data_IF_258665324879
#
_entry.id   IF_258665324879
#
_cell.length_a   1.000
_cell.length_b   1.000
_cell.length_c   1.000
_cell.angle_alpha   90.00
_cell.angle_beta   90.00
_cell.angle_gamma   90.00
#
_symmetry.space_group_name_H-M   'P 1'
#
loop_
_entity.id
_entity.type
_entity.pdbx_description
1 polymer ?
#
# COMPACT_ATOMS: atom_id res chain seq x y z
N UNK A 1 -12.81 9.33 -16.93
CA UNK A 1 -13.86 8.26 -17.40
C UNK A 1 -13.56 7.28 -16.26
N UNK A 2 -12.38 6.51 -15.92
CA UNK A 2 -11.59 5.51 -15.12
C UNK A 2 -12.28 5.14 -13.65
N UNK A 3 -12.32 6.78 -12.88
CA UNK A 3 -13.19 7.02 -11.36
C UNK A 3 -14.26 6.00 -11.27
N UNK A 4 -15.25 5.85 -12.08
CA UNK A 4 -16.61 6.19 -12.13
C UNK A 4 -16.82 4.15 -11.76
N UNK A 5 -16.24 3.75 -12.46
CA UNK A 5 -16.07 2.14 -12.34
C UNK A 5 -15.55 1.91 -10.42
N UNK A 6 -14.32 2.04 -10.24
CA UNK A 6 -13.64 1.83 -8.65
C UNK A 6 -14.12 1.59 -7.28
N UNK A 7 -15.35 2.66 -7.42
CA UNK A 7 -15.94 2.61 -6.18
C UNK A 7 -17.31 1.52 -6.24
N UNK A 8 -18.08 1.11 -7.28
CA UNK A 8 -19.03 0.52 -6.82
C UNK A 8 -18.35 -0.64 -7.08
N UNK A 9 -17.29 -1.56 -7.70
CA UNK A 9 -16.23 -2.43 -7.13
C UNK A 9 -15.94 -2.63 -5.96
N UNK A 10 -15.35 -1.72 -5.31
CA UNK A 10 -14.63 -1.52 -3.88
C UNK A 10 -16.09 -2.32 -3.23
N UNK A 11 -17.73 -1.12 -3.18
CA UNK A 11 -18.13 -1.84 -2.16
C UNK A 11 -19.08 -2.90 -2.36
N UNK A 12 -19.01 -3.32 -3.67
CA UNK A 12 -19.95 -4.88 -4.00
C UNK A 12 -18.31 -6.34 -3.03
N UNK A 13 -17.21 -5.50 -3.72
CA UNK A 13 -16.59 -6.85 -2.62
C UNK A 13 -16.09 -6.22 -1.53
N UNK A 14 -17.17 -5.42 -0.89
CA UNK A 14 -16.55 -5.23 1.05
C UNK A 14 -17.88 -5.80 1.04
N UNK A 15 -19.02 -5.85 0.16
CA UNK A 15 -20.07 -6.37 1.00
C UNK A 15 -20.28 -8.12 0.61
N UNK A 16 -19.37 -8.35 -0.36
CA UNK A 16 -18.79 -10.16 -0.53
C UNK A 16 -18.03 -10.49 0.86
N UNK A 17 -17.10 -9.92 1.02
CA UNK A 17 -16.12 -9.99 2.34
C UNK A 17 -17.25 -10.03 4.24
N UNK A 18 -18.08 -9.45 3.91
CA UNK A 18 -19.23 -9.51 5.31
C UNK A 18 -20.22 -10.68 4.88
N UNK A 19 -20.26 -11.55 3.60
CA UNK A 19 -21.12 -12.43 3.30
C UNK A 19 -22.14 -12.27 2.83
N UNK A 20 -22.89 -10.69 2.45
CA UNK A 20 -24.06 -9.84 1.85
C UNK A 20 -23.92 -9.97 0.48
N UNK A 21 -25.20 -9.85 -0.20
CA UNK A 21 -25.53 -10.27 -1.37
C UNK A 21 -26.09 -9.14 -1.58
N UNK A 22 -25.85 -8.19 -2.22
CA UNK A 22 -26.94 -6.81 -2.80
C UNK A 22 -27.61 -7.21 -3.78
N UNK A 23 -29.08 -6.53 -3.85
CA UNK A 23 -30.45 -7.04 -5.09
C UNK A 23 -30.72 -5.81 -5.73
N UNK A 24 -30.44 -5.16 -6.89
CA UNK A 24 -30.53 -4.37 -7.74
C UNK A 24 -32.20 -4.53 -7.68
N UNK A 25 -32.90 -4.01 -7.02
CA UNK A 25 -34.40 -3.25 -6.68
C UNK A 25 -35.02 -2.68 -8.32
N UNK A 26 -34.05 -1.83 -8.35
CA UNK A 26 -34.35 -1.03 -9.87
C UNK A 26 -32.95 -0.92 -10.24
N UNK A 27 -33.36 -0.30 -11.53
CA UNK A 27 -31.74 -0.31 -12.05
C UNK A 27 -31.13 1.01 -11.28
N UNK A 28 -30.03 0.48 -10.79
CA UNK A 28 -28.44 1.50 -10.70
C UNK A 28 -29.39 1.57 -9.11
N UNK A 29 -29.81 1.12 -8.61
CA UNK A 29 -30.30 1.18 -6.90
C UNK A 29 -30.36 -0.45 -6.38
N UNK A 30 -29.65 -0.70 -5.37
CA UNK A 30 -29.42 -1.97 -4.95
C UNK A 30 -29.70 -1.40 -3.31
N UNK A 31 -29.90 -3.16 -2.92
CA UNK A 31 -30.71 -3.11 -1.07
C UNK A 31 -30.02 -4.21 -0.72
N UNK A 32 -29.70 -4.12 0.13
CA UNK A 32 -28.70 -5.02 1.58
C UNK A 32 -29.81 -5.18 2.34
N UNK A 33 -30.16 -5.99 3.32
CA UNK A 33 -29.88 -6.55 4.89
C UNK A 33 -28.56 -6.56 5.44
N UNK A 34 -28.51 -5.83 6.16
CA UNK A 34 -27.46 -5.49 7.30
C UNK A 34 -28.00 -6.17 8.22
N UNK A 35 -27.07 -6.67 9.27
CA UNK A 35 -27.04 -7.26 10.72
C UNK A 35 -27.11 -6.27 11.79
N UNK A 36 -26.93 -6.16 12.90
CA UNK A 36 -27.13 -5.22 14.06
C UNK A 36 -25.71 -5.02 14.60
N UNK A 37 -24.39 -5.65 13.92
CA UNK A 37 -22.90 -5.77 14.06
C UNK A 37 -22.41 -4.76 12.58
N UNK A 38 -22.61 -5.00 11.81
CA UNK A 38 -22.72 -3.95 11.06
C UNK A 38 -22.98 -2.88 10.77
N UNK A 39 -24.53 -2.82 11.32
CA UNK A 39 -25.26 -1.41 11.60
C UNK A 39 -24.50 -0.45 12.28
N UNK A 40 -23.79 -1.18 13.03
CA UNK A 40 -23.25 -0.09 14.47
C UNK A 40 -21.64 0.03 13.98
N UNK A 41 -21.26 -0.64 13.20
CA UNK A 41 -19.79 -0.13 12.44
C UNK A 41 -20.24 0.69 11.66
N UNK A 42 -21.63 0.43 10.82
CA UNK A 42 -21.36 1.94 9.65
C UNK A 42 -22.19 3.02 10.19
N UNK A 43 -23.12 2.88 11.20
CA UNK A 43 -24.05 4.10 11.64
C UNK A 43 -23.67 4.62 13.02
N UNK A 44 -22.99 3.88 13.66
CA UNK A 44 -22.74 3.99 15.22
C UNK A 44 -23.15 3.31 16.13
N UNK A 45 -23.00 2.80 17.38
CA UNK A 45 -23.37 2.07 18.00
C UNK A 45 -24.58 1.53 18.51
N UNK A 46 -26.18 2.85 18.07
CA UNK A 46 -27.42 2.74 18.36
C UNK A 46 -27.73 2.08 17.33
N UNK A 47 -27.23 2.02 16.36
CA UNK A 47 -27.57 1.26 14.79
C UNK A 47 -28.21 -0.21 15.21
N UNK A 48 -29.47 -0.46 14.85
CA UNK A 48 -29.76 -1.94 14.58
C UNK A 48 -30.18 -2.38 12.88
N UNK A 49 -30.03 -3.36 12.80
CA UNK A 49 -30.21 -4.41 11.63
C UNK A 49 -31.21 -3.70 10.83
N UNK A 50 -30.83 -3.10 9.35
CA UNK A 50 -32.19 -2.69 8.93
C UNK A 50 -31.69 -3.36 7.09
N UNK A 51 -32.51 -2.62 6.06
CA UNK A 51 -32.50 -2.75 5.03
C UNK A 51 -31.56 -1.39 4.52
N UNK A 52 -30.18 -1.83 3.76
CA UNK A 52 -29.93 0.00 3.41
C UNK A 52 -29.84 -0.61 1.66
N UNK A 53 -30.45 0.85 1.45
CA UNK A 53 -30.68 1.18 0.13
C UNK A 53 -29.57 1.76 -0.25
N UNK A 54 -28.21 1.78 -1.42
CA UNK A 54 -28.20 2.77 -1.59
C UNK A 54 -27.50 2.96 -3.53
N UNK A 55 -27.33 3.77 -3.85
CA UNK A 55 -27.19 4.00 -5.20
C UNK A 55 -25.31 4.77 -5.32
N UNK A 56 -24.88 5.05 -6.77
CA UNK A 56 -24.02 5.27 -7.06
C UNK A 56 -23.86 6.76 -8.02
N UNK A 57 -24.89 7.05 -8.27
CA UNK A 57 -26.16 7.83 -9.05
C UNK A 57 -26.63 9.13 -8.40
N UNK A 58 -26.04 9.95 -8.67
CA UNK A 58 -26.83 11.20 -7.47
C UNK A 58 -27.99 11.33 -7.47
N UNK A 59 -28.58 11.48 -9.24
CA UNK A 59 -30.21 11.44 -9.31
C UNK A 59 -30.85 10.69 -9.16
N UNK A 60 -30.38 9.27 -8.94
CA UNK A 60 -31.04 7.89 -8.60
C UNK A 60 -30.99 8.62 -6.71
N UNK A 61 -30.14 8.92 -6.52
CA UNK A 61 -30.30 9.46 -4.92
C UNK A 61 -31.33 9.74 -4.00
N UNK A 62 -31.61 11.36 -5.09
CA UNK A 62 -32.36 12.12 -4.84
C UNK A 62 -34.05 11.88 -5.09
N UNK A 63 -34.03 11.10 -6.07
CA UNK A 63 -35.22 10.58 -6.66
C UNK A 63 -36.00 9.28 -5.71
N UNK A 64 -34.89 8.68 -4.87
CA UNK A 64 -35.77 7.05 -4.48
C UNK A 64 -35.32 7.28 -3.23
N UNK A 65 -34.48 8.62 -2.53
CA UNK A 65 -34.24 8.43 -1.01
C UNK A 65 -33.34 7.52 -0.87
N UNK A 66 -32.27 6.92 -1.56
CA UNK A 66 -31.41 5.65 -1.53
C UNK A 66 -29.89 6.54 -1.16
N UNK A 67 -29.08 6.00 -0.23
CA UNK A 67 -27.95 6.22 -0.15
C UNK A 67 -26.57 6.76 -1.16
N UNK A 68 -26.48 8.16 -1.40
CA UNK A 68 -25.36 7.57 -2.47
C UNK A 68 -23.97 7.65 -1.59
N UNK A 69 -23.45 6.74 -2.55
CA UNK A 69 -21.88 6.31 -2.63
C UNK A 69 -21.17 6.92 -3.37
N UNK A 70 -20.22 7.69 -2.76
CA UNK A 70 -19.53 8.77 -4.30
C UNK A 70 -17.90 8.78 -3.20
N UNK A 71 -17.07 9.71 -4.04
CA UNK A 71 -16.14 10.01 -3.60
C UNK A 71 -16.19 11.45 -2.04
N UNK A 72 -16.17 11.18 -1.22
CA UNK A 72 -16.25 12.06 -0.15
C UNK A 72 -17.51 12.07 0.71
N UNK A 73 -18.00 11.05 -0.06
CA UNK A 73 -19.20 10.68 1.43
C UNK A 73 -18.72 9.65 2.36
N UNK A 74 -19.43 10.58 3.41
CA UNK A 74 -19.16 9.64 4.99
C UNK A 74 -19.41 8.20 4.65
N UNK A 75 -20.12 7.33 4.02
CA UNK A 75 -20.26 5.99 3.42
C UNK A 75 -19.40 5.48 3.21
N UNK A 76 -18.35 5.63 1.92
CA UNK A 76 -17.70 5.26 1.59
C UNK A 76 -16.65 5.62 2.36
N UNK A 77 -16.06 6.59 3.09
CA UNK A 77 -15.42 6.99 4.34
C UNK A 77 -15.01 6.12 4.91
N UNK A 78 -16.40 5.28 5.58
CA UNK A 78 -16.93 4.27 6.70
C UNK A 78 -16.05 2.90 5.88
N UNK A 79 -17.03 2.36 5.03
CA UNK A 79 -16.94 1.52 4.70
C UNK A 79 -15.12 1.33 4.33
N UNK A 80 -14.53 2.62 4.01
CA UNK A 80 -12.57 2.01 3.86
C UNK A 80 -12.27 2.15 4.69
N UNK A 81 -12.65 2.65 6.01
CA UNK A 81 -11.92 2.63 7.34
C UNK A 81 -12.29 1.35 7.78
N UNK A 82 -13.52 0.56 8.01
CA UNK A 82 -13.54 -1.16 8.06
C UNK A 82 -12.69 -1.86 7.51
N UNK A 83 -12.67 -1.50 5.85
CA UNK A 83 -11.52 -2.20 5.10
C UNK A 83 -9.96 -2.22 5.96
N UNK A 84 -10.00 -1.30 6.29
CA UNK A 84 -8.39 -1.03 6.88
C UNK A 84 -8.26 -1.72 8.46
N UNK A 85 -9.83 -1.73 8.95
CA UNK A 85 -9.38 -2.40 10.25
C UNK A 85 -9.32 -4.12 10.34
N UNK A 86 -9.93 -4.67 8.80
CA UNK A 86 -9.87 -5.92 9.41
C UNK A 86 -8.48 -6.57 8.18
N UNK A 87 -7.66 -5.69 7.98
CA UNK A 87 -6.80 -6.13 6.76
C UNK A 87 -5.57 -6.20 7.49
N UNK A 88 -5.55 -6.65 8.22
CA UNK A 88 -4.11 -6.73 9.61
C UNK A 88 -2.54 -7.63 8.93
N UNK A 89 -2.92 -8.56 8.45
CA UNK A 89 -1.90 -9.23 8.06
C UNK A 89 -2.54 -9.99 6.85
N UNK A 90 -2.29 -10.64 5.41
CA UNK A 90 -2.42 -11.04 4.69
C UNK A 90 -1.66 -12.30 3.94
N UNK A 91 -1.80 -13.36 3.23
CA UNK A 91 -0.98 -13.97 2.45
C UNK A 91 -1.27 -14.51 1.16
N UNK A 92 -0.09 -14.39 0.58
CA UNK A 92 -0.53 -14.67 -1.19
C UNK A 92 0.68 -15.76 -1.85
N UNK A 93 0.06 -16.19 -2.87
CA UNK A 93 1.22 -17.12 -3.97
C UNK A 93 1.29 -16.24 -4.90
N UNK A 94 2.60 -16.47 -5.59
CA UNK A 94 2.42 -15.87 -7.42
C UNK A 94 2.32 -17.15 -8.21
N UNK A 95 1.31 -17.51 -8.44
CA UNK A 95 1.66 -18.85 -9.69
C UNK A 95 3.08 -18.76 -10.02
N UNK A 96 4.11 -20.10 -10.09
CA UNK A 96 5.07 -20.48 -11.61
C UNK A 96 5.14 -20.25 -12.79
N UNK A 97 3.87 -21.16 -13.46
CA UNK A 97 3.27 -20.69 -15.09
C UNK A 97 3.51 -19.03 -15.28
N UNK A 98 3.65 -18.26 -14.49
CA UNK A 98 3.60 -16.75 -14.52
C UNK A 98 5.17 -16.69 -15.19
N UNK A 99 6.57 -17.70 -15.33
CA UNK A 99 7.72 -17.71 -15.68
C UNK A 99 7.84 -18.49 -16.29
N UNK A 100 8.47 -18.24 -17.53
CA UNK A 100 8.66 -19.04 -18.55
C UNK A 100 10.17 -20.27 -18.30
N UNK A 101 10.45 -21.08 -17.47
CA UNK A 101 11.49 -21.56 -17.15
C UNK A 101 12.93 -21.04 -18.09
N UNK A 102 12.57 -21.78 -19.52
CA UNK A 102 13.81 -21.67 -20.36
C UNK A 102 14.38 -20.27 -20.90
N UNK A 103 14.12 -18.94 -20.45
CA UNK A 103 14.44 -17.68 -20.53
C UNK A 103 15.04 -17.30 -18.95
N UNK A 104 14.61 -18.33 -17.87
CA UNK A 104 15.38 -18.10 -16.71
C UNK A 104 16.39 -18.74 -16.04
N UNK A 105 16.73 -20.20 -17.49
CA UNK A 105 17.73 -20.61 -17.11
C UNK A 105 18.80 -19.89 -18.27
N UNK A 106 18.33 -19.76 -19.42
CA UNK A 106 19.35 -19.01 -19.94
C UNK A 106 19.98 -17.51 -19.54
N UNK A 107 19.24 -17.41 -18.79
CA UNK A 107 19.39 -15.76 -18.26
C UNK A 107 20.84 -16.18 -17.19
N UNK A 108 20.62 -17.63 -16.65
CA UNK A 108 21.52 -17.72 -15.30
C UNK A 108 23.05 -17.74 -15.66
N UNK A 109 22.53 -18.59 -16.85
CA UNK A 109 23.99 -19.13 -17.53
C UNK A 109 24.88 -18.16 -18.46
N UNK A 110 24.35 -17.26 -18.59
CA UNK A 110 24.70 -16.04 -19.18
C UNK A 110 25.24 -15.07 -17.99
N UNK A 111 25.08 -14.98 -16.96
CA UNK A 111 25.45 -14.16 -16.15
C UNK A 111 26.34 -15.11 -15.56
N UNK A 112 26.55 -16.59 -15.27
CA UNK A 112 27.71 -17.01 -14.45
C UNK A 112 28.72 -16.83 -16.04
N UNK A 113 28.85 -16.66 -16.97
CA UNK A 113 29.37 -16.88 -18.30
C UNK A 113 30.06 -14.94 -18.10
N UNK A 114 29.40 -14.32 -17.82
CA UNK A 114 30.09 -12.96 -17.37
C UNK A 114 30.65 -13.02 -16.56
N UNK A 115 30.81 -13.72 -15.50
CA UNK A 115 31.52 -13.40 -13.79
C UNK A 115 32.76 -13.85 -14.41
N UNK A 116 32.54 -15.75 -15.30
CA UNK A 116 33.72 -16.39 -14.91
C UNK A 116 33.78 -16.71 -16.77
N UNK A 117 34.24 -16.33 -17.97
CA UNK A 117 34.34 -16.48 -19.17
C UNK A 117 35.22 -17.81 -19.43
N UNK A 118 35.95 -17.87 -19.02
CA UNK A 118 37.00 -19.03 -18.80
C UNK A 118 36.39 -20.24 -18.69
N UNK A 119 34.72 -20.62 -18.00
CA UNK A 119 34.46 -21.42 -17.30
C UNK A 119 33.55 -22.15 -18.09
N UNK A 120 32.92 -23.39 -18.31
CA UNK A 120 31.65 -23.59 -19.00
C UNK A 120 30.76 -24.29 -17.45
N UNK A 121 29.60 -23.51 -18.29
CA UNK A 121 28.18 -24.27 -17.32
C UNK A 121 27.64 -24.88 -17.61
N UNK A 122 26.53 -25.95 -16.91
CA UNK A 122 25.83 -26.99 -17.42
C UNK A 122 24.49 -26.79 -16.45
N UNK A 123 23.46 -26.59 -16.33
CA UNK A 123 22.43 -26.98 -15.15
C UNK A 123 22.04 -28.43 -15.39
N UNK A 124 22.49 -29.24 -14.10
CA UNK A 124 22.32 -30.22 -14.24
C UNK A 124 20.51 -30.86 -13.61
N UNK A 125 19.94 -30.17 -13.04
CA UNK A 125 18.45 -30.47 -12.05
C UNK A 125 18.12 -28.82 -11.52
N UNK A 126 16.88 -29.33 -11.50
CA UNK A 126 16.14 -27.73 -11.28
C UNK A 126 15.01 -28.52 -10.09
N UNK A 127 14.87 -27.30 -9.08
CA UNK A 127 13.77 -27.73 -7.99
C UNK A 127 12.83 -26.68 -7.81
N UNK A 128 11.61 -26.38 -8.21
CA UNK A 128 10.69 -25.14 -7.92
C UNK A 128 10.45 -25.12 -6.58
N UNK A 129 10.62 -24.08 -6.19
CA UNK A 129 10.26 -23.59 -4.72
C UNK A 129 9.88 -22.60 -4.43
N UNK A 130 9.24 -22.46 -2.96
CA UNK A 130 8.79 -20.96 -2.78
C UNK A 130 9.66 -20.25 -1.80
N UNK A 131 9.76 -19.10 -2.17
CA UNK A 131 10.34 -18.36 -0.83
C UNK A 131 9.60 -17.46 -0.33
N UNK A 132 9.80 -17.33 1.39
CA UNK A 132 8.65 -16.45 1.59
C UNK A 132 9.25 -14.93 2.11
N UNK A 133 8.62 -14.27 1.59
CA UNK A 133 8.88 -12.35 1.32
C UNK A 133 7.65 -11.74 2.70
N UNK A 134 7.68 -10.77 3.11
CA UNK A 134 7.80 -9.81 3.54
C UNK A 134 7.14 -8.85 2.64
N UNK A 135 5.87 -8.85 2.26
CA UNK A 135 5.57 -7.76 1.72
C UNK A 135 5.01 -6.50 2.17
N UNK A 136 5.22 -5.22 2.08
CA UNK A 136 4.93 -4.01 3.14
C UNK A 136 4.13 -2.74 2.04
N UNK A 137 3.08 -2.37 2.50
CA UNK A 137 3.30 -1.11 1.40
C UNK A 137 3.49 -0.12 2.55
N UNK A 138 3.81 1.09 2.08
CA UNK A 138 4.56 2.21 2.55
C UNK A 138 3.69 3.68 2.08
N UNK A 139 3.10 4.00 2.64
CA UNK A 139 2.70 5.31 1.99
C UNK A 139 4.40 6.86 3.11
N UNK A 140 5.03 7.41 2.02
CA UNK A 140 5.90 8.40 1.82
C UNK A 140 4.87 9.98 1.84
N UNK A 141 5.21 10.43 2.96
CA UNK A 141 4.26 11.98 2.76
C UNK A 141 5.57 12.85 3.17
N UNK A 142 5.65 13.63 1.45
CA UNK A 142 6.64 14.42 1.99
C UNK A 142 5.98 15.71 2.54
N UNK A 143 6.34 16.42 3.45
CA UNK A 143 5.87 17.88 3.88
C UNK A 143 6.31 18.60 3.88
N UNK A 144 5.83 19.97 3.16
CA UNK A 144 6.34 20.94 3.52
C UNK A 144 5.40 22.22 2.45
N UNK A 145 5.73 23.50 1.86
CA UNK A 145 3.91 23.99 1.68
C UNK A 145 3.65 22.93 0.48
N UNK A 146 3.79 22.33 -0.13
CA UNK A 146 2.95 21.46 -0.51
C UNK A 146 2.84 19.98 -0.42
N UNK A 147 1.84 18.95 -0.10
CA UNK A 147 2.15 18.20 -0.03
C UNK A 147 2.21 16.60 -0.92
N UNK A 148 3.25 16.25 -0.98
CA UNK A 148 3.40 14.99 -1.88
C UNK A 148 3.48 13.75 -1.31
N UNK A 149 2.39 12.91 -1.95
CA UNK A 149 2.12 11.40 -1.31
C UNK A 149 2.73 9.90 -2.42
N UNK A 150 3.61 9.13 -2.14
CA UNK A 150 4.09 8.48 -2.51
C UNK A 150 3.84 6.96 -1.86
N UNK A 151 3.53 5.74 -3.02
CA UNK A 151 3.35 4.70 -2.57
C UNK A 151 4.51 3.68 -2.95
N UNK A 152 5.36 3.00 -2.02
CA UNK A 152 6.05 1.55 -1.58
C UNK A 152 5.59 1.02 -1.78
N UNK A 153 6.22 -0.69 -2.22
CA UNK A 153 5.78 -1.54 -2.21
C UNK A 153 6.93 -2.57 -1.78
N UNK A 154 8.03 -2.37 -1.15
CA UNK A 154 9.16 -3.15 -0.88
C UNK A 154 8.72 -4.53 -0.54
N UNK A 155 9.54 -5.69 -0.85
CA UNK A 155 9.59 -7.06 -0.30
C UNK A 155 10.85 -7.16 0.55
N UNK A 156 10.42 -7.74 1.28
CA UNK A 156 12.10 -8.49 2.22
C UNK A 156 12.19 -9.69 2.18
N UNK A 157 13.02 -10.21 1.78
CA UNK A 157 13.29 -11.99 1.60
C UNK A 157 13.32 -12.37 3.13
N UNK A 158 12.99 -13.04 3.44
CA UNK A 158 12.61 -13.54 4.99
C UNK A 158 13.44 -14.46 5.28
N UNK A 159 14.26 -15.34 4.24
CA UNK A 159 15.75 -16.22 3.51
C UNK A 159 16.49 -15.55 3.94
N UNK A 160 16.97 -14.55 3.23
CA UNK A 160 18.53 -13.99 3.55
C UNK A 160 18.39 -12.14 3.56
N UNK A 161 17.00 -12.07 3.94
CA UNK A 161 16.98 -10.43 4.19
C UNK A 161 17.34 -9.47 3.29
N UNK A 162 17.13 -9.65 1.76
CA UNK A 162 17.29 -8.75 0.88
C UNK A 162 16.12 -8.19 0.51
N UNK A 163 16.37 -6.44 0.34
CA UNK A 163 14.82 -5.81 -0.01
C UNK A 163 15.28 -5.37 -1.04
N UNK A 164 14.12 -5.66 -1.84
CA UNK A 164 13.85 -5.58 -3.18
C UNK A 164 12.54 -4.82 -3.22
N UNK A 165 12.33 -3.59 -4.61
CA UNK A 165 11.32 -3.19 -5.20
C UNK A 165 10.96 -3.57 -6.74
N UNK A 166 10.00 -4.82 -6.12
CA UNK A 166 9.22 -5.20 -7.68
C UNK A 166 8.36 -4.88 -7.46
N UNK A 167 6.97 -4.77 -8.72
CA UNK A 167 6.15 -4.11 -8.89
C UNK A 167 5.64 -6.00 -9.10
N UNK A 168 4.88 -6.56 -8.42
CA UNK A 168 3.94 -7.61 -8.13
C UNK A 168 2.13 -7.43 -8.99
N UNK A 169 2.30 -7.23 -10.14
CA UNK A 169 0.82 -7.11 -10.60
C UNK A 169 0.01 -8.10 -9.29
N UNK A 170 -1.13 -6.97 -8.56
CA UNK A 170 -2.17 -7.60 -7.77
C UNK A 170 -2.92 -9.25 -8.24
N UNK A 171 -3.28 -8.99 -9.57
CA UNK A 171 -4.34 -10.00 -10.44
C UNK A 171 -3.77 -11.07 -10.01
N UNK A 172 -2.17 -11.50 -10.60
CA UNK A 172 -1.64 -12.28 -10.53
C UNK A 172 -1.34 -12.95 -9.07
N UNK A 173 -1.56 -12.76 -8.24
CA UNK A 173 -1.66 -13.53 -6.98
C UNK A 173 -2.70 -13.75 -6.57
N UNK A 174 -2.25 -15.12 -6.15
CA UNK A 174 -3.59 -16.10 -5.60
C UNK A 174 -3.67 -15.79 -3.99
N UNK A 175 -4.69 -15.53 -3.40
CA UNK A 175 -5.34 -15.52 -1.95
C UNK A 175 -4.36 -16.80 -0.97
N UNK A 176 -3.73 -16.93 -0.54
CA UNK A 176 -3.21 -18.00 0.28
C UNK A 176 -2.27 -18.54 0.68
N UNK A 177 -1.55 -19.89 1.30
CA UNK A 177 -0.35 -19.65 1.50
C UNK A 177 0.33 -20.83 0.57
N UNK A 178 1.67 -21.18 0.40
CA UNK A 178 2.04 -22.04 -0.46
C UNK A 178 2.43 -23.41 0.25
N UNK A 179 2.20 -24.76 -0.51
CA UNK A 179 2.35 -26.03 -0.17
C UNK A 179 3.55 -26.19 0.70
N UNK A 180 3.87 -26.54 2.26
CA UNK A 180 4.74 -26.64 3.18
C UNK A 180 6.12 -27.50 2.55
N UNK A 181 5.43 -28.39 1.53
CA UNK A 181 6.75 -29.04 0.76
C UNK A 181 7.64 -28.47 0.05
N UNK A 182 7.00 -27.39 -1.05
CA UNK A 182 7.48 -26.92 -1.52
C UNK A 182 8.03 -25.46 -1.44
N UNK A 183 7.83 -25.18 0.61
CA UNK A 183 7.80 -23.92 0.76
C UNK A 183 9.54 -24.10 1.45
N UNK A 184 10.41 -22.35 1.18
CA UNK A 184 11.60 -22.35 2.09
C UNK A 184 11.49 -22.08 2.85
N UNK A 185 11.85 -22.82 3.83
CA UNK A 185 12.00 -22.21 5.73
C UNK A 185 12.43 -21.01 5.53
N UNK A 186 11.61 -20.32 6.63
CA UNK A 186 12.07 -18.90 6.96
C UNK A 186 13.25 -18.81 7.91
N UNK A 187 13.92 -18.12 7.72
CA UNK A 187 14.87 -17.45 8.63
C UNK A 187 15.14 -16.26 9.48
N UNK A 188 14.34 -15.78 9.01
CA UNK A 188 13.96 -14.15 9.45
C UNK A 188 12.87 -13.77 10.24
N UNK A 189 12.64 -13.44 11.65
CA UNK A 189 11.71 -12.74 12.56
C UNK A 189 10.78 -11.99 10.99
N UNK A 190 9.45 -11.80 11.54
CA UNK A 190 8.97 -10.35 10.88
C UNK A 190 9.11 -8.91 11.39
N UNK A 191 9.77 -8.92 12.48
CA UNK A 191 10.05 -7.85 13.42
C UNK A 191 11.76 -7.54 12.46
N UNK A 192 12.69 -8.37 12.67
CA UNK A 192 13.30 -7.91 12.01
C UNK A 192 13.51 -8.10 10.51
N UNK A 193 13.04 -8.81 9.87
CA UNK A 193 12.77 -8.13 8.46
C UNK A 193 12.89 -6.73 8.05
N UNK A 194 11.37 -6.53 8.99
CA UNK A 194 10.58 -4.62 8.93
C UNK A 194 12.01 -4.20 9.50
N UNK A 195 12.98 -4.30 10.33
CA UNK A 195 13.89 -2.94 10.69
C UNK A 195 15.05 -3.50 9.70
N UNK A 196 15.12 -4.28 8.72
CA UNK A 196 15.66 -3.76 7.51
C UNK A 196 15.48 -3.49 6.39
N UNK A 197 14.03 -3.45 6.41
CA UNK A 197 13.64 -2.64 5.83
C UNK A 197 13.67 -0.88 6.13
N UNK A 198 13.37 -1.00 6.94
CA UNK A 198 13.55 0.53 7.84
C UNK A 198 14.46 1.30 7.49
N UNK A 199 15.64 0.14 7.73
CA UNK A 199 17.08 0.42 7.37
C UNK A 199 17.48 1.10 5.87
N UNK A 200 16.73 -0.10 5.17
CA UNK A 200 17.11 0.60 3.56
C UNK A 200 16.46 1.27 3.04
N UNK A 201 15.43 1.53 3.50
CA UNK A 201 14.52 2.70 2.89
C UNK A 201 15.26 4.05 3.96
N UNK A 202 15.75 4.21 4.97
CA UNK A 202 15.97 5.16 5.08
C UNK A 202 17.67 5.44 4.77
N UNK A 203 17.86 4.75 4.70
CA UNK A 203 19.48 4.73 3.55
C UNK A 203 19.25 5.75 2.19
N UNK A 204 17.79 5.10 1.41
CA UNK A 204 17.35 5.00 0.12
C UNK A 204 17.10 6.88 0.20
N UNK A 205 16.33 7.29 1.24
CA UNK A 205 15.22 8.32 1.51
C UNK A 205 16.91 9.53 1.63
N UNK A 206 18.27 9.01 2.62
CA UNK A 206 19.07 10.20 2.97
C UNK A 206 20.24 10.47 2.00
N UNK A 207 19.97 9.64 0.50
CA UNK A 207 20.61 9.73 -0.79
C UNK A 207 19.99 9.89 -1.75
N UNK A 208 18.67 10.45 -1.33
CA UNK A 208 17.45 10.71 -2.71
C UNK A 208 17.66 12.37 -3.20
N UNK A 209 17.04 12.56 -4.03
CA UNK A 209 17.38 14.33 -4.23
C UNK A 209 16.62 15.03 -3.45
N UNK A 210 17.26 16.17 -2.77
CA UNK A 210 17.02 16.80 -1.69
C UNK A 210 16.38 17.91 -2.32
N UNK A 211 16.30 18.29 -3.46
CA UNK A 211 15.59 19.51 -3.83
C UNK A 211 14.51 20.51 -3.54
N UNK A 212 13.44 19.17 -3.44
CA UNK A 212 12.68 19.64 -3.19
C UNK A 212 12.28 19.96 -1.60
N UNK A 213 13.25 19.89 -0.54
CA UNK A 213 13.20 20.57 0.67
C UNK A 213 14.06 21.21 0.59
N UNK A 214 15.32 21.73 -0.51
CA UNK A 214 15.98 23.26 -0.68
C UNK A 214 14.93 24.04 -0.95
N UNK A 215 14.40 23.79 -1.93
CA UNK A 215 13.18 25.06 -2.23
C UNK A 215 12.68 25.68 -1.48
N UNK A 216 11.88 24.21 -0.91
CA UNK A 216 10.64 24.28 0.50
C UNK A 216 11.79 25.35 1.57
N UNK A 217 12.81 25.11 1.75
CA UNK A 217 13.36 25.70 2.84
C UNK A 217 14.34 27.34 2.74
N UNK A 218 14.17 27.25 1.48
CA UNK A 218 14.62 28.86 0.93
C UNK A 218 13.45 29.72 0.94
N UNK A 219 12.33 28.96 0.45
CA UNK A 219 10.93 29.92 0.20
C UNK A 219 10.63 29.90 2.50
N UNK A 220 10.87 29.44 2.89
CA UNK A 220 10.95 29.36 4.19
C UNK A 220 11.64 30.22 4.92
N UNK A 221 12.65 30.63 4.67
CA UNK A 221 13.54 31.53 4.97
C UNK A 221 13.30 32.78 3.95
N UNK A 222 12.23 33.51 3.49
CA UNK A 222 11.52 34.31 3.02
C UNK A 222 10.54 35.01 3.53
N UNK A 223 9.79 33.96 4.42
CA UNK A 223 8.63 34.58 5.25
C UNK A 223 8.38 34.81 6.47
N UNK A 224 9.57 34.83 7.05
CA UNK A 224 9.74 35.66 8.64
C UNK A 224 9.36 36.90 8.48
N UNK A 225 9.91 37.91 7.41
CA UNK A 225 10.28 39.21 6.83
C UNK A 225 7.96 39.45 6.67
N UNK A 226 7.70 38.22 5.95
CA UNK A 226 6.29 38.75 5.13
C UNK A 226 4.86 38.38 6.67
N UNK A 227 5.53 37.17 7.36
CA UNK A 227 5.03 36.76 8.88
C UNK A 227 4.78 38.26 9.60
N UNK A 228 5.96 38.61 10.20
CA UNK A 228 6.32 39.72 11.03
C UNK A 228 5.40 40.63 10.83
N UNK A 229 5.44 41.64 9.13
CA UNK A 229 4.63 42.29 8.78
C UNK A 229 3.17 42.43 8.63
N UNK A 230 2.26 40.79 8.73
CA UNK A 230 1.18 40.28 8.73
C UNK A 230 0.69 40.31 10.02
N UNK A 231 1.78 39.92 11.11
CA UNK A 231 1.01 40.15 12.17
C UNK A 231 1.64 41.37 13.44
N UNK A 232 1.76 42.67 12.41
CA UNK A 232 2.22 44.06 13.04
C UNK A 232 1.19 44.44 14.11
N UNK A 233 0.32 44.29 13.32
CA UNK A 233 -1.07 44.85 14.08
C UNK A 233 -1.53 43.94 15.66
N UNK A 234 -0.55 42.85 15.44
CA UNK A 234 -1.07 42.07 17.21
C UNK A 234 -0.45 42.41 18.18
N UNK A 235 -0.94 43.11 19.57
CA UNK A 235 -0.83 43.84 20.77
C UNK A 235 0.31 43.03 21.08
N UNK A 236 -0.15 41.37 21.22
CA UNK A 236 1.02 40.80 21.95
C UNK A 236 2.37 39.84 20.93
N UNK A 237 3.42 40.60 21.77
CA UNK A 237 4.24 39.82 20.90
C UNK A 237 4.99 38.49 21.01
N UNK A 238 4.21 38.30 22.57
CA UNK A 238 5.00 36.72 22.06
C UNK A 238 3.75 35.94 22.24
N UNK A 239 2.55 35.75 21.70
CA UNK A 239 1.05 35.15 20.98
C UNK A 239 1.62 35.39 19.44
N UNK A 240 2.17 36.52 18.66
CA UNK A 240 2.56 36.66 17.59
C UNK A 240 3.89 35.67 17.44
N UNK A 241 5.19 36.06 18.13
CA UNK A 241 6.26 34.62 18.31
C UNK A 241 5.93 33.26 18.38
N UNK A 242 4.99 32.65 18.70
CA UNK A 242 4.46 31.42 19.08
C UNK A 242 3.80 31.26 17.71
N UNK A 243 3.20 31.87 17.11
CA UNK A 243 2.28 32.07 15.61
C UNK A 243 3.11 31.47 14.71
N UNK A 244 4.11 32.15 14.44
CA UNK A 244 5.66 32.35 13.37
C UNK A 244 6.21 30.90 13.77
N UNK A 245 6.66 30.96 14.69
CA UNK A 245 7.03 29.41 15.14
C UNK A 245 6.14 27.83 14.60
N UNK A 246 4.77 28.21 15.15
CA UNK A 246 3.93 27.28 14.68
C UNK A 246 4.35 26.68 13.04
N UNK A 247 3.64 29.01 12.19
CA UNK A 247 3.86 28.51 11.06
C UNK A 247 4.96 27.95 10.50
N UNK A 248 6.20 28.50 10.90
CA UNK A 248 6.99 28.11 10.83
C UNK A 248 7.67 26.27 10.60
N UNK A 249 6.93 25.53 12.18
CA UNK A 249 7.19 23.96 11.98
C UNK A 249 6.62 23.63 11.18
N UNK A 250 5.41 24.01 10.76
CA UNK A 250 4.39 23.28 10.18
C UNK A 250 5.07 22.92 8.84
N UNK A 251 5.26 24.21 8.03
CA UNK A 251 6.10 24.68 6.71
C UNK A 251 7.64 23.59 6.76
N UNK A 252 8.17 23.14 7.54
CA UNK A 252 9.72 22.75 7.83
C UNK A 252 9.19 21.31 6.89
N UNK A 253 10.26 21.01 5.52
CA UNK A 253 10.60 19.97 4.91
C UNK A 253 10.88 18.70 5.77
N UNK A 254 9.72 17.78 5.78
CA UNK A 254 9.86 16.58 6.71
C UNK A 254 9.56 15.08 5.92
N UNK A 255 9.89 13.93 5.93
CA UNK A 255 9.34 12.83 5.42
C UNK A 255 8.60 12.41 6.22
N UNK A 256 7.52 11.76 6.60
CA UNK A 256 6.61 10.87 6.89
C UNK A 256 6.48 9.45 6.58
N UNK A 257 6.79 8.48 7.31
CA UNK A 257 6.63 7.47 6.11
C UNK A 257 5.55 6.22 7.55
N UNK A 258 4.57 6.12 6.65
CA UNK A 258 3.33 4.85 7.39
C UNK A 258 3.34 3.81 6.81
N UNK A 259 3.42 2.71 7.69
CA UNK A 259 2.98 1.26 7.02
C UNK A 259 1.41 1.52 7.00
N UNK A 260 0.92 0.93 5.91
CA UNK A 260 -0.53 0.74 5.18
C UNK A 260 -1.09 -0.49 5.71
N UNK A 261 -0.39 -1.84 5.06
CA UNK A 261 -0.33 -2.92 4.81
C UNK A 261 0.87 -4.10 5.21
N UNK A 262 0.51 -5.44 5.62
CA UNK A 262 1.92 -5.73 5.19
C UNK A 262 1.18 -7.60 4.95
N UNK A 263 1.61 -8.34 4.01
CA UNK A 263 1.74 -9.27 3.57
C UNK A 263 2.58 -10.81 3.26
N UNK A 264 2.11 -11.59 3.61
CA UNK A 264 3.28 -12.87 3.32
C UNK A 264 3.51 -13.40 2.21
N UNK A 265 3.96 -12.76 1.30
CA UNK A 265 4.05 -13.40 -0.34
C UNK A 265 5.02 -14.68 -0.52
N UNK A 266 4.52 -15.83 -1.32
CA UNK A 266 5.07 -17.18 -1.21
C UNK A 266 5.24 -16.80 -3.71
N UNK A 267 6.62 -16.01 -3.18
CA UNK A 267 7.41 -16.04 -4.81
C UNK A 267 8.06 -16.89 -5.12
N UNK A 268 7.74 -17.57 -6.48
CA UNK A 268 8.52 -19.13 -6.98
C UNK A 268 10.16 -18.74 -7.10
N UNK A 269 11.18 -19.95 -6.97
CA UNK A 269 12.31 -19.78 -6.77
C UNK A 269 12.65 -21.16 -7.27
N UNK A 270 13.84 -21.10 -8.50
CA UNK A 270 13.93 -22.14 -9.20
C UNK A 270 15.74 -22.18 -8.72
N UNK A 271 15.68 -23.53 -8.10
CA UNK A 271 16.61 -23.46 -7.74
C UNK A 271 17.73 -24.18 -8.48
N UNK A 272 18.78 -24.31 -8.92
CA UNK A 272 19.67 -25.09 -9.83
C UNK A 272 21.08 -25.41 -9.40
N UNK A 273 21.00 -27.01 -9.83
CA UNK A 273 22.18 -27.33 -9.53
C UNK A 273 23.12 -27.21 -11.07
N UNK A 274 24.21 -26.59 -10.47
CA UNK A 274 25.21 -26.15 -11.51
C UNK A 274 26.71 -26.99 -11.52
N UNK A 275 26.90 -27.21 -12.23
CA UNK A 275 28.00 -27.97 -12.81
C UNK A 275 28.90 -26.92 -13.92
N UNK A 276 30.30 -26.61 -12.79
CA UNK A 276 31.21 -25.88 -13.38
C UNK A 276 32.29 -26.81 -14.29
N UNK A 277 32.85 -26.63 -15.45
CA UNK A 277 33.84 -27.61 -16.31
C UNK A 277 34.38 -26.43 -16.67
#
# INVERSE_FOLDING_TARGET
MQQSKAIPELVFKFLELCQLKPVEIRKGIFQVHIDDTLAKELDGWRAKARLFQFTFDPKLADTYQAELISTGSYRLDTIVRLIQKQAVLSSGLLPHDVFYEPVVQRRILDRLKIQNPTSRFYILDHQLKYGPYLWVTLRLTYLAYEKREELRKPLVDLVNGKVVNYEIPADLLKPGSCDPKLALRRRLSYKKAYQLLQETLTGELKYADPQWAITAAEQLKQEPAQLEQYFQDMPDAEERNIRIAELMNRARPRIQVRPLRAAILYLPKFVYRIMQV
#
